data_IF_528111321403
#
_entry.id   IF_528111321403
#
_cell.length_a   1.000
_cell.length_b   1.000
_cell.length_c   1.000
_cell.angle_alpha   90.00
_cell.angle_beta   90.00
_cell.angle_gamma   90.00
#
_symmetry.space_group_name_H-M   'P 1'
#
loop_
_entity.id
_entity.type
_entity.pdbx_description
1 polymer ?
#
# COMPACT_ATOMS: atom_id res chain seq x y z
N UNK A 1 -22.04 -7.34 -10.49
CA UNK A 1 -20.76 -6.73 -11.01
C UNK A 1 -20.17 -5.83 -10.09
N UNK A 2 -19.97 -6.27 -9.12
CA UNK A 2 -18.85 -5.34 -7.86
C UNK A 2 -18.52 -5.99 -7.36
N UNK A 3 -17.85 -7.44 -6.91
CA UNK A 3 -16.85 -8.47 -6.36
C UNK A 3 -15.79 -7.81 -6.81
N UNK A 4 -15.29 -7.51 -8.12
CA UNK A 4 -14.35 -7.56 -8.49
C UNK A 4 -13.58 -6.33 -8.35
N UNK A 5 -14.52 -5.30 -8.08
CA UNK A 5 -13.51 -3.71 -7.40
C UNK A 5 -13.01 -3.74 -6.30
N UNK A 6 -13.98 -4.35 -5.49
CA UNK A 6 -13.69 -5.15 -3.67
C UNK A 6 -12.43 -5.47 -3.62
N UNK A 7 -11.93 -6.55 -4.96
CA UNK A 7 -11.21 -7.93 -4.98
C UNK A 7 -9.84 -7.05 -5.31
N UNK A 8 -9.89 -5.83 -6.04
CA UNK A 8 -8.43 -5.36 -6.73
C UNK A 8 -8.27 -4.23 -5.23
N UNK A 9 -8.97 -3.61 -4.59
CA UNK A 9 -8.52 -2.98 -3.31
C UNK A 9 -8.16 -3.47 -1.88
N UNK A 10 -9.02 -4.47 -2.38
CA UNK A 10 -8.48 -5.83 -1.08
C UNK A 10 -6.70 -6.14 -1.18
N UNK A 11 -6.31 -6.59 -2.60
CA UNK A 11 -4.80 -6.84 -3.13
C UNK A 11 -4.09 -5.62 -2.93
N UNK A 12 -4.27 -4.29 -3.43
CA UNK A 12 -4.01 -3.31 -3.15
C UNK A 12 -3.30 -2.72 -1.81
N UNK A 13 -3.99 -2.92 -0.76
CA UNK A 13 -3.93 -2.82 1.10
C UNK A 13 -2.94 -3.68 0.86
N UNK A 14 -3.35 -4.72 0.65
CA UNK A 14 -2.24 -6.17 0.95
C UNK A 14 -1.04 -5.76 0.84
N UNK A 15 -0.67 -5.71 -0.50
CA UNK A 15 0.80 -5.57 -1.07
C UNK A 15 0.91 -3.98 -0.77
N UNK A 16 0.33 -3.30 -0.18
CA UNK A 16 1.22 -2.00 0.29
C UNK A 16 1.35 -2.21 2.03
N UNK A 17 0.51 -3.49 2.83
CA UNK A 17 0.94 -3.05 3.60
C UNK A 17 2.36 -4.48 4.15
N UNK A 18 2.71 -5.33 3.14
CA UNK A 18 3.72 -6.13 2.83
C UNK A 18 4.73 -5.29 2.93
N UNK A 19 4.82 -4.66 1.63
CA UNK A 19 5.83 -3.64 1.30
C UNK A 19 6.33 -2.62 2.32
N UNK A 20 5.37 -2.21 3.02
CA UNK A 20 5.63 -1.02 4.32
C UNK A 20 6.24 -1.75 5.49
N UNK A 21 5.46 -2.96 5.92
CA UNK A 21 6.09 -3.69 6.90
C UNK A 21 7.83 -4.28 6.59
N UNK A 22 8.10 -4.78 5.11
CA UNK A 22 9.30 -4.69 5.36
C UNK A 22 10.37 -4.04 5.40
N UNK A 23 9.63 -2.42 4.81
CA UNK A 23 10.54 -1.49 5.15
C UNK A 23 10.90 -0.81 6.69
N UNK A 24 9.95 -0.66 7.35
CA UNK A 24 9.67 -0.86 8.64
C UNK A 24 11.04 -1.77 9.48
N UNK A 25 10.48 -2.82 9.06
CA UNK A 25 11.49 -3.99 9.56
C UNK A 25 12.79 -3.97 9.45
N UNK A 26 13.37 -3.86 8.38
CA UNK A 26 15.03 -3.16 8.02
C UNK A 26 14.78 -2.05 7.89
N UNK A 27 14.39 -0.70 8.49
CA UNK A 27 14.37 0.74 8.49
C UNK A 27 13.69 1.29 9.94
N UNK A 28 14.33 1.66 10.46
CA UNK A 28 13.00 1.73 11.86
C UNK A 28 12.61 3.32 11.84
N UNK A 29 11.49 3.53 10.95
CA UNK A 29 10.87 4.82 10.61
C UNK A 29 9.99 5.56 11.60
N UNK A 30 10.24 6.75 11.87
CA UNK A 30 9.08 7.16 12.43
C UNK A 30 8.10 7.57 12.29
N UNK A 31 6.81 7.04 13.59
CA UNK A 31 5.58 6.94 13.48
C UNK A 31 4.89 7.77 12.73
N UNK A 32 5.34 9.10 12.75
CA UNK A 32 5.24 9.94 12.03
C UNK A 32 5.09 9.91 10.59
N UNK A 33 6.11 9.82 10.29
CA UNK A 33 6.19 9.37 8.41
C UNK A 33 5.55 8.45 7.49
N UNK A 34 5.33 7.51 8.82
CA UNK A 34 3.95 6.18 7.87
C UNK A 34 3.10 6.17 7.63
N UNK A 35 2.05 7.01 7.75
CA UNK A 35 1.39 7.44 7.00
C UNK A 35 1.16 8.22 5.71
N UNK A 36 2.13 8.92 5.82
CA UNK A 36 2.25 9.61 4.11
C UNK A 36 3.00 8.26 3.71
N UNK A 37 4.07 7.49 4.51
CA UNK A 37 4.98 6.32 3.26
C UNK A 37 3.75 5.18 2.69
N UNK A 38 2.50 5.17 3.18
CA UNK A 38 1.52 4.06 3.15
C UNK A 38 0.91 5.23 1.59
N UNK A 39 0.53 6.45 2.24
CA UNK A 39 -0.48 7.07 1.22
C UNK A 39 0.28 6.66 -0.60
N UNK A 40 1.62 6.79 -0.24
CA UNK A 40 2.54 7.44 -0.89
C UNK A 40 2.83 5.73 -1.97
N UNK A 41 2.85 5.04 -1.30
CA UNK A 41 3.21 3.72 -1.93
C UNK A 41 1.44 2.90 -2.32
N UNK A 42 0.46 3.65 -1.77
CA UNK A 42 -0.83 2.81 -2.30
C UNK A 42 -1.28 3.72 -3.34
N UNK A 43 -0.64 5.06 -3.20
CA UNK A 43 -1.16 5.91 -4.83
C UNK A 43 -0.57 5.14 -5.83
N UNK A 44 0.98 5.12 -5.52
CA UNK A 44 1.73 4.58 -6.58
C UNK A 44 1.45 3.03 -7.47
N UNK A 45 0.80 2.33 -6.30
CA UNK A 45 0.38 0.67 -6.55
C UNK A 45 -0.77 0.89 -7.53
N UNK A 46 -1.53 2.08 -6.81
CA UNK A 46 -3.23 2.57 -7.60
C UNK A 46 -2.79 3.37 -9.52
N UNK A 47 -1.82 3.69 -8.94
CA UNK A 47 -1.23 4.09 -10.86
C UNK A 47 -1.05 3.13 -11.65
N UNK A 48 -0.03 2.65 -11.11
CA UNK A 48 0.12 0.88 -11.68
C UNK A 48 -0.54 0.07 -12.07
N UNK A 49 -1.75 -0.02 -11.28
CA UNK A 49 -2.69 -1.43 -11.49
C UNK A 49 -3.75 -0.67 -12.53
N UNK A 50 -3.96 0.91 -12.81
CA UNK A 50 -4.89 1.57 -13.68
C UNK A 50 -4.14 2.18 -14.68
N UNK A 51 -2.79 1.34 -15.29
CA UNK A 51 -2.38 1.99 -16.21
C UNK A 51 -1.98 0.62 -17.49
#
# INVERSE_FOLDING_TARGET
>A
MTEEADNTVAVLIELTADVVSAYVSSNPVPVGELPALIGQVHAALKGTAGA
#
